data_IF_073065908051
#
_entry.id   IF_073065908051
#
_cell.length_a   1.000
_cell.length_b   1.000
_cell.length_c   1.000
_cell.angle_alpha   90.00
_cell.angle_beta   90.00
_cell.angle_gamma   90.00
#
_symmetry.space_group_name_H-M   'P 1'
#
loop_
_entity.id
_entity.type
_entity.pdbx_description
1 polymer ?
#
# COMPACT_ATOMS: atom_id res chain seq x y z
N UNK A 1 20.44 -43.47 68.31
CA UNK A 1 21.69 -43.64 67.17
C UNK A 1 20.66 -42.34 66.06
N UNK A 2 21.63 -41.29 65.98
CA UNK A 2 21.11 -40.31 64.97
C UNK A 2 21.73 -41.11 63.33
N UNK A 3 20.75 -40.50 62.17
CA UNK A 3 19.81 -40.87 61.60
C UNK A 3 19.77 -41.24 60.21
N UNK A 4 18.98 -42.09 58.79
CA UNK A 4 19.81 -41.34 57.62
C UNK A 4 18.50 -40.70 57.01
N UNK A 5 18.61 -39.71 56.12
CA UNK A 5 17.69 -38.98 55.74
C UNK A 5 17.32 -39.39 54.22
N UNK A 6 15.47 -38.91 54.47
CA UNK A 6 14.80 -39.17 52.85
C UNK A 6 15.34 -38.31 52.12
N UNK A 7 16.07 -38.32 51.30
CA UNK A 7 15.94 -37.21 49.93
C UNK A 7 14.65 -36.91 49.58
N UNK A 8 14.02 -35.80 49.07
CA UNK A 8 12.92 -35.11 48.17
C UNK A 8 13.21 -35.03 46.88
N UNK A 9 12.08 -35.55 45.78
CA UNK A 9 12.65 -35.01 44.84
C UNK A 9 12.20 -33.42 44.45
N UNK A 10 13.08 -33.25 43.78
CA UNK A 10 13.24 -31.32 43.35
C UNK A 10 12.11 -31.35 42.22
N UNK A 11 11.08 -31.04 42.41
CA UNK A 11 9.74 -30.62 41.47
C UNK A 11 10.82 -29.66 40.59
N UNK A 12 11.01 -29.60 39.49
CA UNK A 12 11.34 -28.58 38.48
C UNK A 12 10.49 -27.64 38.12
N UNK A 13 10.17 -25.75 38.30
CA UNK A 13 9.38 -25.59 37.97
C UNK A 13 8.84 -25.30 36.77
N UNK A 14 7.78 -25.61 36.04
CA UNK A 14 7.38 -24.73 34.87
C UNK A 14 7.37 -23.26 34.65
N UNK A 15 8.58 -22.75 33.69
CA UNK A 15 8.93 -21.68 33.31
C UNK A 15 8.01 -22.01 31.99
N UNK A 16 6.61 -21.34 32.35
CA UNK A 16 5.42 -21.20 31.21
C UNK A 16 6.25 -19.55 30.72
N UNK A 17 6.86 -19.81 29.37
CA UNK A 17 6.84 -18.49 28.63
C UNK A 17 5.79 -18.64 27.85
N UNK A 18 4.76 -17.45 28.23
CA UNK A 18 4.17 -16.66 27.36
C UNK A 18 4.42 -15.98 25.92
N UNK A 19 4.48 -16.98 25.50
CA UNK A 19 4.68 -16.27 23.73
C UNK A 19 3.72 -15.52 22.98
N UNK A 20 3.59 -14.05 23.51
CA UNK A 20 2.57 -13.52 23.34
C UNK A 20 2.51 -13.69 21.10
N UNK A 21 1.36 -14.20 20.99
CA UNK A 21 1.66 -14.03 19.84
C UNK A 21 1.32 -12.77 19.09
N UNK A 22 2.37 -11.91 18.58
CA UNK A 22 2.03 -10.89 17.96
C UNK A 22 0.81 -11.57 16.61
N UNK A 23 -0.17 -10.96 16.81
CA UNK A 23 -1.08 -11.00 15.72
C UNK A 23 -0.80 -10.06 14.61
N UNK A 24 -0.20 -10.59 13.71
CA UNK A 24 -0.58 -9.89 12.21
C UNK A 24 -1.50 -9.35 12.03
N UNK A 25 -1.62 -8.08 12.10
CA UNK A 25 -2.82 -7.61 11.56
C UNK A 25 -2.93 -7.57 10.39
N UNK A 26 -3.92 -8.74 10.03
CA UNK A 26 -4.18 -8.15 8.57
C UNK A 26 -5.24 -7.26 8.39
N UNK A 27 -5.26 -7.35 6.89
CA UNK A 27 -5.88 -6.01 6.00
C UNK A 27 -7.00 -6.29 6.68
N UNK A 28 -7.64 -4.97 7.08
CA UNK A 28 -9.59 -4.82 7.00
C UNK A 28 -10.34 -4.31 5.89
N UNK A 29 -11.16 -5.23 5.67
CA UNK A 29 -11.88 -4.92 4.10
C UNK A 29 -12.98 -3.33 4.90
N UNK A 30 -13.14 -2.94 4.13
CA UNK A 30 -14.04 -1.82 4.32
C UNK A 30 -15.57 -1.98 3.25
N UNK A 31 -14.99 -2.88 2.14
CA UNK A 31 -16.15 -3.58 0.96
C UNK A 31 -14.95 -4.42 0.01
N UNK A 32 -15.85 -4.91 -1.00
CA UNK A 32 -15.02 -5.82 -2.10
C UNK A 32 -13.72 -5.06 -2.48
N UNK A 33 -13.61 -3.57 -2.83
CA UNK A 33 -12.94 -3.04 -3.63
C UNK A 33 -11.76 -1.95 -2.70
N UNK A 34 -11.91 -2.33 -1.47
CA UNK A 34 -11.47 -1.25 -0.40
C UNK A 34 -10.97 -2.03 0.86
N UNK A 35 -9.75 -1.95 1.51
CA UNK A 35 -9.51 -2.55 2.73
C UNK A 35 -8.29 -1.16 3.34
N UNK A 36 -7.99 -1.41 4.44
CA UNK A 36 -6.81 -1.07 5.05
C UNK A 36 -6.11 -1.83 6.21
N UNK A 37 -4.57 -1.05 6.43
CA UNK A 37 -4.08 -2.03 7.88
C UNK A 37 -3.66 -1.23 8.83
N UNK A 38 -3.61 -0.87 10.00
CA UNK A 38 -3.57 0.17 10.95
C UNK A 38 -1.55 -0.81 11.59
N UNK A 39 -0.85 -0.21 11.29
CA UNK A 39 0.17 -0.54 11.58
C UNK A 39 0.69 0.93 12.19
N UNK A 40 2.08 0.01 13.11
CA UNK A 40 3.05 1.66 13.11
C UNK A 40 4.44 0.86 13.20
N UNK A 41 5.09 1.39 12.78
CA UNK A 41 6.66 0.71 13.40
C UNK A 41 7.31 0.65 14.60
N UNK A 42 7.47 -0.35 15.67
CA UNK A 42 7.55 -0.47 16.57
C UNK A 42 8.75 -0.35 17.41
N UNK A 43 9.63 0.52 16.68
CA UNK A 43 11.25 1.09 17.37
C UNK A 43 10.51 2.92 16.93
N UNK A 44 10.09 3.33 15.89
CA UNK A 44 10.33 4.46 15.40
C UNK A 44 8.56 5.28 15.78
N UNK A 45 7.96 4.41 16.23
CA UNK A 45 6.53 4.93 16.09
C UNK A 45 5.43 5.57 15.23
N UNK A 46 6.28 5.43 14.01
CA UNK A 46 6.28 5.82 12.82
C UNK A 46 4.92 5.41 12.01
N UNK A 47 3.71 6.19 11.77
CA UNK A 47 2.37 5.14 11.42
C UNK A 47 2.46 5.07 9.80
N UNK A 48 3.27 3.22 9.73
CA UNK A 48 3.37 2.68 8.71
C UNK A 48 1.89 1.88 8.15
N UNK A 49 0.81 2.72 8.17
CA UNK A 49 -0.41 2.35 8.15
C UNK A 49 -0.63 2.28 6.35
N UNK A 50 -1.36 1.21 6.23
CA UNK A 50 -1.82 1.90 4.52
C UNK A 50 -3.70 1.35 4.18
N UNK A 51 -3.84 1.95 3.24
CA UNK A 51 -5.03 2.19 2.72
C UNK A 51 -4.75 1.24 1.05
N UNK A 52 -5.58 0.58 0.76
CA UNK A 52 -5.57 -0.25 -0.42
C UNK A 52 -6.86 -0.48 -1.40
N UNK A 53 -6.95 0.15 -1.92
CA UNK A 53 -8.48 0.42 -3.11
C UNK A 53 -7.95 -0.70 -4.52
N UNK A 54 -8.82 -1.91 -4.97
CA UNK A 54 -8.71 -2.74 -5.63
C UNK A 54 -9.63 -2.11 -6.86
N UNK A 55 -8.95 -2.52 -8.09
CA UNK A 55 -9.62 -1.86 -9.60
C UNK A 55 -11.09 -2.67 -9.46
N UNK A 56 -11.92 -1.63 -9.95
CA UNK A 56 -14.06 -2.13 -10.02
C UNK A 56 -13.85 -3.00 -10.68
N UNK A 57 -13.12 -3.27 -12.30
CA UNK A 57 -13.39 -4.44 -13.15
C UNK A 57 -12.34 -5.76 -12.96
N UNK A 58 -11.49 -5.67 -11.84
CA UNK A 58 -10.59 -6.57 -11.59
C UNK A 58 -11.03 -7.72 -10.70
N UNK A 59 -11.48 -8.69 -10.95
CA UNK A 59 -12.27 -10.15 -10.30
C UNK A 59 -11.38 -10.82 -9.82
N UNK A 60 -9.97 -11.06 -9.91
CA UNK A 60 -8.95 -11.87 -9.36
C UNK A 60 -8.60 -11.13 -8.12
N UNK A 61 -8.33 -9.79 -8.05
CA UNK A 61 -8.05 -8.77 -7.13
C UNK A 61 -6.45 -8.49 -7.55
N UNK A 62 -5.81 -8.62 -8.69
CA UNK A 62 -4.60 -8.52 -8.91
C UNK A 62 -4.15 -7.19 -9.23
N UNK A 63 -5.03 -6.32 -9.60
CA UNK A 63 -4.77 -4.76 -9.43
C UNK A 63 -4.96 -3.64 -8.82
N UNK A 64 -4.28 -2.85 -7.35
CA UNK A 64 -4.89 -2.13 -6.91
C UNK A 64 -3.89 -0.74 -6.91
N UNK A 65 -4.43 0.81 -6.13
CA UNK A 65 -3.92 2.07 -5.99
C UNK A 65 -3.78 1.41 -4.80
N UNK A 66 -2.53 1.42 -3.81
CA UNK A 66 -2.23 1.48 -2.29
C UNK A 66 -1.82 3.17 -1.84
N UNK A 67 -2.44 3.30 -0.84
CA UNK A 67 -2.00 3.98 -0.36
C UNK A 67 -1.35 4.26 0.99
N UNK A 68 0.11 5.13 1.14
CA UNK A 68 0.82 4.97 2.33
C UNK A 68 0.84 5.86 3.05
N UNK A 69 1.41 5.35 4.42
CA UNK A 69 1.43 6.66 5.63
C UNK A 69 3.24 6.85 6.03
N UNK A 70 3.67 6.03 5.30
CA UNK A 70 5.24 6.47 5.91
C UNK A 70 5.85 6.20 4.31
N UNK A 71 6.90 7.16 4.09
CA UNK A 71 8.40 6.55 2.94
C UNK A 71 9.53 6.47 3.60
N UNK A 72 10.25 5.77 3.78
CA UNK A 72 11.44 4.75 4.36
C UNK A 72 11.63 5.42 5.79
N UNK A 73 10.22 5.43 6.94
CA UNK A 73 10.07 5.43 8.18
C UNK A 73 9.75 7.27 8.25
N UNK A 74 10.03 7.89 7.38
CA UNK A 74 8.93 9.23 7.33
C UNK A 74 7.79 9.52 7.06
N UNK A 75 6.44 10.60 7.87
CA UNK A 75 5.63 10.73 7.49
C UNK A 75 5.45 10.93 6.39
N UNK A 76 5.41 10.65 5.25
CA UNK A 76 4.88 11.36 3.99
C UNK A 76 3.70 10.22 3.40
N UNK A 77 2.53 10.93 2.59
CA UNK A 77 1.58 10.37 1.94
C UNK A 77 2.18 10.07 0.40
N UNK A 78 2.55 8.82 0.50
CA UNK A 78 2.77 8.13 -1.15
C UNK A 78 1.93 7.07 -1.67
N UNK A 79 1.63 6.78 -2.88
CA UNK A 79 0.92 5.80 -3.29
C UNK A 79 1.87 5.00 -4.29
N UNK A 80 1.78 3.09 -4.67
CA UNK A 80 1.77 2.74 -5.54
C UNK A 80 0.40 1.93 -6.01
N UNK A 81 1.02 2.22 -7.69
CA UNK A 81 0.20 1.16 -8.76
C UNK A 81 0.37 -0.20 -8.35
N UNK A 82 0.10 -1.07 -8.86
CA UNK A 82 0.38 -2.12 -8.85
C UNK A 82 -0.96 -3.15 -9.74
N UNK A 83 -0.45 -3.31 -11.26
CA UNK A 83 -1.47 -3.93 -12.11
C UNK A 83 -1.09 -5.11 -12.57
N UNK A 84 -2.54 -5.75 -12.99
CA UNK A 84 -2.04 -7.11 -13.94
C UNK A 84 -1.72 -6.93 -15.42
N UNK A 85 -1.03 -5.75 -16.06
CA UNK A 85 -0.20 -5.46 -17.13
C UNK A 85 0.61 -4.76 -17.01
N UNK A 86 1.63 -4.91 -17.81
CA UNK A 86 3.27 -4.47 -18.03
C UNK A 86 2.56 -2.57 -18.16
N UNK A 87 3.03 -1.75 -17.57
CA UNK A 87 3.15 -0.56 -17.65
C UNK A 87 4.40 0.21 -17.75
N UNK A 88 5.41 -0.05 -17.51
CA UNK A 88 6.69 0.28 -17.37
C UNK A 88 7.39 -0.75 -18.47
N UNK A 89 8.11 -0.22 -19.18
CA UNK A 89 9.26 -1.32 -20.38
C UNK A 89 10.04 -2.00 -19.26
N UNK A 90 10.49 -3.80 -19.27
CA UNK A 90 11.66 -4.14 -18.48
C UNK A 90 12.86 -2.77 -18.82
N UNK A 91 13.70 -2.87 -17.90
CA UNK A 91 15.76 -2.03 -17.86
C UNK A 91 16.32 -3.11 -18.02
N UNK A 92 16.74 -3.66 -19.20
CA UNK A 92 17.33 -4.83 -19.92
C UNK A 92 18.46 -4.55 -19.12
N UNK A 93 19.34 -3.21 -19.16
CA UNK A 93 20.66 -2.86 -18.86
C UNK A 93 20.73 -2.06 -18.01
N UNK A 94 19.89 -1.65 -17.12
CA UNK A 94 20.08 -1.04 -15.58
C UNK A 94 20.66 0.16 -15.59
N UNK A 95 20.66 1.22 -16.97
CA UNK A 95 20.81 1.92 -17.36
C UNK A 95 19.96 3.35 -17.36
N UNK A 96 18.50 2.99 -16.81
CA UNK A 96 17.67 3.94 -16.13
C UNK A 96 17.13 5.16 -17.07
N UNK A 97 16.95 4.66 -18.81
CA UNK A 97 16.65 4.65 -19.45
C UNK A 97 14.83 5.11 -19.01
N UNK A 98 14.53 6.07 -18.39
CA UNK A 98 13.25 6.29 -17.65
C UNK A 98 11.99 6.50 -18.55
N UNK A 99 11.78 5.56 -19.12
CA UNK A 99 10.56 5.48 -19.82
C UNK A 99 9.31 5.03 -19.38
N UNK A 100 8.90 6.18 -18.43
CA UNK A 100 7.77 6.30 -17.50
C UNK A 100 6.39 6.37 -18.73
N UNK A 101 5.73 5.40 -18.48
CA UNK A 101 4.41 5.81 -19.60
C UNK A 101 3.49 7.34 -18.92
N UNK A 102 3.10 7.80 -19.70
CA UNK A 102 2.29 9.18 -19.44
C UNK A 102 1.33 8.30 -18.39
N UNK A 103 1.29 9.05 -17.14
CA UNK A 103 0.09 8.63 -16.07
C UNK A 103 -1.16 9.25 -16.34
N UNK A 104 -1.89 9.38 -16.81
CA UNK A 104 -2.83 10.31 -16.96
C UNK A 104 -4.08 10.43 -15.67
N UNK A 105 -4.80 10.90 -14.99
CA UNK A 105 -5.70 10.73 -13.55
C UNK A 105 -6.82 11.55 -13.76
N UNK A 106 -7.80 10.70 -14.17
CA UNK A 106 -9.02 11.55 -13.47
C UNK A 106 -9.60 11.53 -12.60
N UNK A 107 -10.42 12.47 -11.78
CA UNK A 107 -11.21 12.11 -10.33
C UNK A 107 -12.66 12.38 -10.69
N UNK A 108 -13.46 11.66 -10.15
CA UNK A 108 -14.77 11.87 -10.57
C UNK A 108 -15.28 11.83 -11.92
N UNK A 109 -15.61 13.68 -12.34
CA UNK A 109 -15.62 14.20 -13.56
C UNK A 109 -14.83 15.26 -13.86
N UNK A 110 -14.21 15.74 -13.37
CA UNK A 110 -13.25 16.46 -13.43
C UNK A 110 -12.35 16.66 -14.40
N UNK A 111 -11.92 17.78 -15.12
CA UNK A 111 -10.69 17.21 -16.18
C UNK A 111 -9.96 16.18 -15.80
N UNK A 112 -9.07 15.68 -16.54
CA UNK A 112 -8.23 15.02 -16.62
C UNK A 112 -6.76 15.31 -16.44
N UNK A 113 -6.09 15.55 -15.81
CA UNK A 113 -4.35 15.95 -16.01
C UNK A 113 -3.39 14.58 -15.77
N UNK A 114 -2.20 14.77 -16.67
CA UNK A 114 -1.40 14.14 -16.53
C UNK A 114 -0.32 14.74 -15.54
N UNK A 115 0.17 13.48 -14.48
CA UNK A 115 1.18 13.42 -13.44
C UNK A 115 2.69 13.36 -14.26
N UNK A 116 3.51 14.67 -13.45
CA UNK A 116 4.95 14.86 -14.36
C UNK A 116 5.29 13.78 -13.28
N UNK A 117 6.62 13.86 -14.17
CA UNK A 117 7.67 12.69 -13.97
C UNK A 117 8.46 13.18 -12.66
N UNK A 118 8.57 13.87 -12.36
CA UNK A 118 8.89 14.32 -10.89
C UNK A 118 8.25 13.61 -9.44
N UNK A 119 6.89 13.59 -9.96
CA UNK A 119 6.15 12.73 -8.75
C UNK A 119 5.94 11.26 -9.23
N UNK A 120 6.41 11.07 -9.83
CA UNK A 120 6.72 9.06 -10.50
C UNK A 120 7.93 8.66 -10.07
N UNK A 121 7.99 7.49 -9.15
CA UNK A 121 9.57 6.79 -9.66
C UNK A 121 8.97 5.26 -9.11
N UNK A 122 10.37 4.30 -9.11
CA UNK A 122 10.07 2.85 -9.44
C UNK A 122 10.08 2.17 -8.05
N UNK A 123 9.19 1.32 -7.98
CA UNK A 123 8.94 0.65 -6.56
C UNK A 123 9.73 -0.49 -6.59
N UNK A 124 9.57 -1.14 -7.38
CA UNK A 124 10.88 -2.32 -7.32
C UNK A 124 10.34 -2.55 -9.38
N UNK A 125 11.60 -3.52 -8.78
CA UNK A 125 12.14 -3.58 -10.85
C UNK A 125 10.66 -4.79 -11.34
N UNK A 126 9.48 -5.03 -10.84
CA UNK A 126 8.07 -4.80 -11.82
C UNK A 126 8.02 -3.88 -12.39
N UNK A 127 7.82 -4.37 -13.39
CA UNK A 127 6.88 -3.41 -14.97
C UNK A 127 5.62 -3.42 -14.59
N UNK A 128 4.99 -3.73 -13.89
CA UNK A 128 3.56 -3.48 -13.98
C UNK A 128 2.85 -2.74 -12.46
N UNK A 129 4.42 -2.11 -11.97
CA UNK A 129 4.12 -1.45 -10.82
C UNK A 129 4.56 0.23 -10.98
N UNK A 130 4.08 1.19 -10.49
CA UNK A 130 4.71 2.61 -10.57
C UNK A 130 3.82 3.06 -8.88
N UNK A 131 5.29 4.09 -8.56
CA UNK A 131 5.12 5.44 -7.50
C UNK A 131 4.47 6.29 -7.54
N UNK A 132 3.53 7.03 -7.06
CA UNK A 132 2.80 8.42 -7.18
C UNK A 132 3.42 8.46 -5.71
N UNK A 133 3.99 9.93 -5.74
CA UNK A 133 4.13 11.23 -4.88
C UNK A 133 3.65 12.50 -5.06
N UNK A 134 3.91 13.63 -4.55
CA UNK A 134 4.00 15.19 -4.42
C UNK A 134 2.44 15.18 -4.55
N UNK A 135 2.66 16.76 -5.04
CA UNK A 135 1.48 17.48 -5.69
C UNK A 135 0.15 16.29 -6.39
N UNK A 136 0.46 15.93 -7.42
CA UNK A 136 -0.24 14.87 -7.88
C UNK A 136 -0.98 13.52 -7.39
N UNK A 137 0.18 13.24 -6.30
CA UNK A 137 -0.59 12.30 -5.13
C UNK A 137 -1.48 12.69 -4.37
N UNK A 138 -1.37 14.37 -3.43
CA UNK A 138 -2.15 15.10 -2.99
C UNK A 138 -3.46 15.27 -3.18
N UNK A 139 -3.26 15.44 -4.45
CA UNK A 139 -5.12 15.68 -5.68
C UNK A 139 -5.65 14.63 -5.30
N UNK A 140 -5.37 12.97 -6.00
CA UNK A 140 -5.85 11.91 -5.66
C UNK A 140 -6.14 11.61 -4.35
N UNK A 141 -5.32 11.75 -3.29
CA UNK A 141 -6.20 11.37 -1.79
C UNK A 141 -7.29 12.59 -1.51
N UNK A 142 -7.07 13.60 -1.88
CA UNK A 142 -7.89 14.60 -1.59
C UNK A 142 -9.57 14.43 -2.48
N UNK A 143 -9.23 14.17 -3.78
CA UNK A 143 -10.30 13.17 -4.84
C UNK A 143 -11.07 11.93 -4.32
N UNK A 144 -10.45 11.50 -3.37
CA UNK A 144 -10.77 10.11 -2.74
C UNK A 144 -11.88 10.67 -1.26
N UNK A 145 -10.94 11.60 -1.02
CA UNK A 145 -12.00 12.39 0.49
C UNK A 145 -12.99 12.86 0.06
N UNK A 146 -12.72 13.43 -1.08
CA UNK A 146 -14.51 14.24 -1.58
C UNK A 146 -15.60 13.13 -2.11
N UNK A 147 -14.80 11.88 -2.42
CA UNK A 147 -15.78 10.48 -2.70
C UNK A 147 -15.66 10.58 -4.05
N UNK A 148 -15.21 11.01 -4.64
CA UNK A 148 -14.25 11.06 -6.26
C UNK A 148 -13.57 10.08 -6.81
N UNK A 149 -14.44 9.16 -7.32
CA UNK A 149 -13.64 7.62 -7.91
C UNK A 149 -12.49 7.75 -8.47
N UNK A 150 -11.23 7.21 -8.91
CA UNK A 150 -10.05 7.69 -9.32
C UNK A 150 -9.82 7.28 -10.64
N UNK A 151 -9.81 7.78 -11.88
CA UNK A 151 -9.34 6.60 -13.02
C UNK A 151 -7.80 6.84 -13.21
N UNK A 152 -6.90 5.65 -13.40
CA UNK A 152 -6.07 5.91 -13.92
C UNK A 152 -5.82 5.35 -15.48
N UNK A 153 -5.29 6.01 -16.12
CA UNK A 153 -4.46 6.02 -17.68
C UNK A 153 -3.21 5.66 -18.18
N UNK A 154 -2.73 4.87 -18.30
CA UNK A 154 -1.52 4.81 -19.13
C UNK A 154 -1.25 5.08 -20.50
N UNK A 155 -0.35 5.91 -20.89
CA UNK A 155 -0.01 5.45 -22.49
C UNK A 155 1.30 5.41 -22.67
N UNK A 156 1.92 4.95 -23.24
CA UNK A 156 3.27 5.17 -24.09
C UNK A 156 3.67 4.44 -25.25
N UNK A 157 4.66 5.08 -25.95
CA UNK A 157 5.00 4.00 -26.83
C UNK A 157 5.37 2.86 -27.25
N UNK A 158 5.55 2.48 -26.08
CA UNK A 158 5.67 1.00 -25.71
C UNK A 158 4.62 -0.21 -25.42
N UNK A 159 3.47 0.49 -24.77
CA UNK A 159 2.09 0.42 -24.92
C UNK A 159 1.94 -0.57 -26.18
N UNK A 160 1.00 -1.43 -26.03
CA UNK A 160 0.42 -1.38 -27.47
C UNK A 160 -0.94 -0.84 -27.28
N UNK A 161 -1.35 0.04 -26.41
CA UNK A 161 -2.52 0.15 -26.23
C UNK A 161 -2.43 1.00 -24.84
N UNK A 162 -3.76 2.36 -24.81
CA UNK A 162 -3.77 2.37 -23.88
C UNK A 162 -4.74 1.92 -22.79
N UNK A 163 -3.78 1.93 -21.09
CA UNK A 163 -4.47 0.93 -20.07
C UNK A 163 -5.37 1.92 -19.21
N UNK A 164 -6.79 1.09 -18.69
CA UNK A 164 -7.16 2.32 -18.11
C UNK A 164 -7.28 1.57 -16.92
N UNK A 165 -7.66 1.85 -15.69
CA UNK A 165 -7.77 1.51 -14.53
C UNK A 165 -9.01 2.09 -13.37
N UNK A 166 -9.94 1.86 -13.12
CA UNK A 166 -10.94 2.20 -11.78
C UNK A 166 -11.01 2.03 -10.74
N UNK A 167 -10.27 2.94 -9.38
CA UNK A 167 -11.23 3.14 -8.42
C UNK A 167 -12.21 3.84 -8.08
N UNK A 168 -12.98 2.96 -7.48
CA UNK A 168 -14.05 3.68 -6.54
C UNK A 168 -13.43 4.19 -4.80
N UNK A 169 -14.16 4.81 -5.17
CA UNK A 169 -14.03 6.23 -3.49
C UNK A 169 -14.78 5.50 -2.13
N UNK A 170 -15.86 5.02 -2.38
CA UNK A 170 -16.63 4.58 -1.39
C UNK A 170 -16.16 3.59 -0.55
N UNK A 171 -16.29 4.18 0.88
CA UNK A 171 -16.10 3.91 1.92
C UNK A 171 -14.38 4.49 2.63
N UNK A 172 -13.67 5.42 1.41
CA UNK A 172 -12.36 5.58 1.44
C UNK A 172 -11.99 6.57 2.47
N UNK A 173 -13.32 7.81 2.98
CA UNK A 173 -12.90 8.73 4.24
C UNK A 173 -12.92 7.83 5.76
N UNK A 174 -13.51 6.45 5.82
CA UNK A 174 -13.87 5.79 6.86
C UNK A 174 -12.20 4.77 7.49
N UNK A 175 -11.53 3.93 5.82
CA UNK A 175 -10.44 3.83 6.10
C UNK A 175 -9.83 4.84 6.23
N UNK A 176 -9.55 5.98 5.55
CA UNK A 176 -8.71 7.28 5.81
C UNK A 176 -8.41 7.83 7.25
N UNK A 177 -9.74 7.19 7.99
CA UNK A 177 -9.64 8.11 9.28
C UNK A 177 -9.02 6.99 10.24
N UNK A 178 -9.35 4.99 9.77
CA UNK A 178 -9.19 4.64 10.97
C UNK A 178 -7.42 4.32 10.66
N UNK A 179 -7.03 4.86 9.27
CA UNK A 179 -5.23 4.66 9.22
C UNK A 179 -5.02 6.03 10.16
N UNK A 180 -5.76 6.87 10.50
CA UNK A 180 -5.79 8.30 11.71
C UNK A 180 -4.79 9.24 10.48
N UNK A 181 -5.45 9.11 9.19
CA UNK A 181 -5.22 10.33 8.05
C UNK A 181 -3.79 10.30 7.99
N UNK A 182 -3.05 9.43 8.11
CA UNK A 182 -1.37 9.53 7.71
C UNK A 182 -0.64 10.53 9.10
N UNK A 183 -1.26 10.44 9.86
CA UNK A 183 -0.44 11.55 11.26
C UNK A 183 -0.12 10.75 11.85
#
# INVERSE_FOLDING_TARGET
>A
MKPAARLLPAAVLMGSVLLCPAQAQGIKAINKNLGYLVQKDPITDVNTSYVILLEVNDLDGNTGLRLRCDDDGKPNVWGSFAGKNEIVPPDPDGTDHHLWPDVIVRLGNDAPFTVPDKDLYSITDDSRSIGLDGTSFDRIVTGLLAGKRVVLRFTGDHLRQPLTYTFSAQGFGSAWQAVKACR
#
